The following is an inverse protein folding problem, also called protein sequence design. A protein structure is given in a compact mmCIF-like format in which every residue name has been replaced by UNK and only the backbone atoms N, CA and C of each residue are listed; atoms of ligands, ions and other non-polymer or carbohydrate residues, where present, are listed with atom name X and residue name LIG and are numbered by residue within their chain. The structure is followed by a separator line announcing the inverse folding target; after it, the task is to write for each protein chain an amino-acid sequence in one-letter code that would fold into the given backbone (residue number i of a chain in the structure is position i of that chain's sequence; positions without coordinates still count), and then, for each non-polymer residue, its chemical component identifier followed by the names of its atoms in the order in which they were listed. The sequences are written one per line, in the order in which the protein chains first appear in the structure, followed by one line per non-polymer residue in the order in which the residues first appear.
data_IF_031320906551
#
_entry.id   IF_031320906551
#
_cell.length_a   1.000
_cell.length_b   1.000
_cell.length_c   1.000
_cell.angle_alpha   90.00
_cell.angle_beta   90.00
_cell.angle_gamma   90.00
#
_symmetry.space_group_name_H-M   'P 1'
#
loop_
_entity.id
_entity.type
_entity.pdbx_description
1 polymer ?
#
# COMPACT_ATOMS: atom_id res chain seq x y z
N UNK A 1 81.09 13.41 -21.23
CA UNK A 1 80.15 13.84 -19.96
C UNK A 1 78.54 13.47 -20.35
N UNK A 2 77.81 12.80 -19.95
CA UNK A 2 76.13 11.62 -20.03
C UNK A 2 75.48 12.59 -20.88
N UNK A 3 75.20 11.74 -21.89
CA UNK A 3 73.62 11.90 -22.72
C UNK A 3 72.40 11.08 -22.06
N UNK A 4 71.40 12.19 -21.78
CA UNK A 4 70.54 11.53 -21.00
C UNK A 4 69.24 11.47 -22.06
N UNK A 5 68.94 10.09 -21.64
CA UNK A 5 67.43 9.73 -22.67
C UNK A 5 66.11 10.33 -21.61
N UNK A 6 65.31 10.91 -22.12
CA UNK A 6 63.84 10.93 -21.56
C UNK A 6 63.22 9.57 -22.23
N UNK A 7 62.52 8.78 -21.28
CA UNK A 7 61.25 8.05 -21.39
C UNK A 7 60.45 8.34 -21.20
N UNK A 8 59.26 8.78 -22.39
CA UNK A 8 57.84 8.97 -22.18
C UNK A 8 57.35 7.90 -21.78
N UNK A 9 56.47 7.15 -20.58
CA UNK A 9 56.12 6.78 -20.61
C UNK A 9 53.97 6.69 -21.01
N UNK A 10 53.78 6.61 -21.85
CA UNK A 10 52.06 6.52 -22.18
C UNK A 10 51.48 5.67 -21.76
N UNK A 11 50.48 6.35 -20.90
CA UNK A 11 49.55 5.26 -19.93
C UNK A 11 48.10 5.23 -20.47
N UNK A 12 47.95 4.02 -21.23
CA UNK A 12 46.50 3.98 -21.87
C UNK A 12 45.42 3.70 -20.68
N UNK A 13 44.67 4.62 -20.30
CA UNK A 13 43.66 4.52 -19.57
C UNK A 13 42.65 3.35 -20.16
N UNK A 14 42.13 2.48 -19.74
CA UNK A 14 40.94 1.55 -20.59
C UNK A 14 39.96 2.38 -19.83
N UNK A 15 39.26 3.12 -20.72
CA UNK A 15 37.63 3.32 -19.78
C UNK A 15 36.60 2.05 -20.22
N UNK A 16 36.43 1.29 -19.15
CA UNK A 16 35.18 0.37 -19.23
C UNK A 16 33.79 1.04 -18.79
N UNK A 17 33.24 1.71 -19.90
CA UNK A 17 31.71 1.66 -20.26
C UNK A 17 31.24 0.59 -19.87
N UNK A 18 30.47 0.40 -18.40
CA UNK A 18 29.65 -0.23 -18.35
C UNK A 18 28.07 0.03 -18.83
N UNK A 19 27.31 -0.54 -19.38
CA UNK A 19 25.71 -0.09 -20.01
C UNK A 19 24.97 -0.43 -18.38
N UNK A 20 24.86 1.41 -18.39
CA UNK A 20 23.49 1.55 -17.16
C UNK A 20 22.40 0.40 -17.71
N UNK A 21 22.11 -0.68 -16.88
CA UNK A 21 20.50 -1.23 -16.45
C UNK A 21 19.52 -0.31 -16.60
N UNK A 22 19.33 -0.02 -17.78
CA UNK A 22 17.86 1.16 -18.33
C UNK A 22 16.70 0.18 -17.09
N UNK A 23 16.72 1.20 -15.97
CA UNK A 23 15.46 0.79 -15.01
C UNK A 23 14.11 1.07 -16.07
N UNK A 24 13.43 0.15 -16.26
CA UNK A 24 11.92 -0.03 -16.90
C UNK A 24 11.02 1.00 -15.52
N UNK A 25 10.39 1.86 -15.95
CA UNK A 25 9.93 2.77 -14.73
C UNK A 25 8.43 2.09 -14.97
N UNK A 26 8.12 0.97 -13.93
CA UNK A 26 6.55 0.58 -14.07
C UNK A 26 5.40 2.11 -13.91
N UNK A 27 4.49 1.29 -14.33
CA UNK A 27 3.84 2.25 -15.15
C UNK A 27 2.20 1.23 -14.39
N UNK A 28 1.31 2.69 -14.01
CA UNK A 28 -0.08 2.16 -13.71
C UNK A 28 -0.57 1.93 -14.88
N UNK A 29 -2.52 1.36 -14.65
CA UNK A 29 -3.25 1.13 -15.76
C UNK A 29 -4.09 2.55 -16.14
N UNK A 30 -4.36 3.06 -14.95
CA UNK A 30 -4.95 4.53 -14.60
C UNK A 30 -4.40 5.83 -15.15
N UNK A 31 -4.98 6.71 -16.09
CA UNK A 31 -4.46 7.99 -16.18
C UNK A 31 -4.75 8.84 -14.89
N UNK A 32 -4.05 10.27 -14.94
CA UNK A 32 -3.77 11.17 -14.06
C UNK A 32 -5.53 11.29 -13.62
N UNK A 33 -6.41 11.78 -14.90
CA UNK A 33 -7.55 11.77 -14.11
C UNK A 33 -8.61 10.61 -13.41
N UNK A 34 -8.48 9.62 -14.10
CA UNK A 34 -8.48 8.23 -13.39
C UNK A 34 -7.94 8.14 -12.19
N UNK A 35 -7.13 8.85 -11.63
CA UNK A 35 -5.96 8.54 -10.33
C UNK A 35 -6.88 9.67 -9.18
N UNK A 36 -7.71 10.66 -9.63
CA UNK A 36 -8.53 11.62 -8.74
C UNK A 36 -9.42 10.96 -8.54
N UNK A 37 -8.83 10.68 -6.99
CA UNK A 37 -10.50 9.74 -6.23
C UNK A 37 -11.24 10.67 -5.40
N UNK A 38 -9.92 11.80 -5.06
CA UNK A 38 -10.57 12.80 -3.39
C UNK A 38 -12.02 13.17 -3.48
N UNK A 39 -12.41 13.34 -4.43
CA UNK A 39 -14.20 14.51 -4.52
C UNK A 39 -14.85 13.06 -4.92
N UNK A 40 -14.77 11.66 -4.78
CA UNK A 40 -15.38 10.72 -4.76
C UNK A 40 -15.47 10.18 -3.25
N UNK A 41 -14.84 10.75 -2.03
CA UNK A 41 -15.09 10.46 -0.63
C UNK A 41 -15.74 11.53 0.42
N UNK A 42 -16.76 11.12 1.19
CA UNK A 42 -17.21 12.45 2.13
C UNK A 42 -15.87 13.01 2.62
N UNK A 43 -16.00 14.42 2.94
CA UNK A 43 -14.97 14.52 3.99
C UNK A 43 -14.65 14.18 5.32
N UNK A 44 -14.00 14.00 5.66
CA UNK A 44 -13.18 13.54 7.26
C UNK A 44 -13.70 14.67 8.04
N UNK A 45 -14.32 13.75 9.50
CA UNK A 45 -14.76 14.49 10.11
C UNK A 45 -13.83 15.80 11.11
N UNK A 46 -14.56 17.14 10.63
CA UNK A 46 -13.57 18.25 11.10
C UNK A 46 -13.80 17.99 12.62
N UNK A 47 -12.21 18.86 12.86
CA UNK A 47 -12.08 19.02 14.15
C UNK A 47 -12.69 19.27 15.56
N UNK A 48 -13.59 20.18 15.04
CA UNK A 48 -14.88 20.67 16.35
C UNK A 48 -16.18 19.95 16.55
N UNK A 49 -16.12 18.90 15.22
CA UNK A 49 -17.33 17.85 15.28
C UNK A 49 -17.71 17.26 16.54
N UNK A 50 -18.42 16.46 16.98
CA UNK A 50 -19.20 15.20 18.25
C UNK A 50 -17.99 14.17 17.11
N UNK A 51 -18.30 13.93 16.48
CA UNK A 51 -18.04 12.86 15.65
C UNK A 51 -16.10 12.98 15.86
N UNK A 52 -15.85 13.43 15.07
CA UNK A 52 -13.55 13.57 15.80
C UNK A 52 -13.22 13.54 16.94
N UNK A 53 -14.51 14.20 18.02
CA UNK A 53 -13.88 14.01 19.43
C UNK A 53 -14.49 12.39 19.65
N UNK A 54 -15.13 11.24 19.04
CA UNK A 54 -15.34 10.28 19.07
C UNK A 54 -14.04 9.39 18.85
N UNK A 55 -13.66 9.88 17.72
CA UNK A 55 -12.87 9.08 16.52
C UNK A 55 -11.41 9.32 17.78
N UNK A 56 -10.98 10.75 18.30
CA UNK A 56 -9.91 10.65 19.28
C UNK A 56 -10.44 10.23 20.15
N UNK A 57 -11.19 9.74 20.81
CA UNK A 57 -11.38 9.21 21.85
C UNK A 57 -11.14 7.60 21.81
N UNK A 58 -12.08 7.18 20.62
CA UNK A 58 -11.76 5.96 19.89
C UNK A 58 -10.06 5.17 20.06
N UNK A 59 -9.08 6.00 19.81
CA UNK A 59 -7.88 5.89 19.34
C UNK A 59 -7.19 5.79 21.13
N UNK A 60 -7.42 6.73 22.20
CA UNK A 60 -7.19 6.69 22.93
C UNK A 60 -7.31 5.31 23.95
N UNK A 61 -8.90 4.99 23.78
CA UNK A 61 -9.19 4.05 24.64
C UNK A 61 -8.80 2.98 23.96
N UNK A 62 -8.26 2.64 23.21
CA UNK A 62 -7.79 1.33 22.34
C UNK A 62 -6.43 1.06 22.71
N UNK A 63 -5.44 2.60 22.85
CA UNK A 63 -4.02 2.59 23.17
C UNK A 63 -4.26 2.06 24.82
N UNK A 64 -4.90 2.16 25.65
CA UNK A 64 -5.10 2.25 27.23
C UNK A 64 -5.37 1.17 27.40
N UNK A 65 -6.02 0.29 26.59
CA UNK A 65 -6.47 -1.41 26.47
C UNK A 65 -5.87 -2.08 25.61
N UNK A 66 -4.50 -1.87 24.93
CA UNK A 66 -4.19 -2.46 23.81
C UNK A 66 -3.42 -3.56 24.26
N UNK A 67 -3.77 -5.00 23.92
CA UNK A 67 -2.92 -6.33 24.69
C UNK A 67 -1.36 -6.37 24.14
N UNK A 68 -0.18 -6.97 24.34
CA UNK A 68 0.58 -7.15 23.63
C UNK A 68 0.81 -8.21 21.92
N UNK A 69 -0.47 -8.91 22.06
CA UNK A 69 -1.01 -9.88 20.47
C UNK A 69 -1.11 -8.31 19.73
N UNK A 70 -2.15 -7.70 20.44
CA UNK A 70 -2.55 -6.17 19.25
C UNK A 70 -1.18 -5.34 19.03
N UNK A 71 -0.49 -5.26 19.87
CA UNK A 71 0.91 -4.03 19.46
C UNK A 71 1.64 -5.31 18.35
N UNK A 72 2.06 -6.95 18.77
CA UNK A 72 2.97 -7.76 18.14
C UNK A 72 2.08 -7.76 16.20
N UNK A 73 0.71 -7.85 16.45
CA UNK A 73 -0.32 -7.50 14.99
C UNK A 73 0.50 -6.03 14.39
N UNK A 74 -0.18 -5.07 14.84
CA UNK A 74 -0.04 -3.88 14.34
C UNK A 74 1.29 -3.97 13.72
N UNK A 75 2.57 -4.13 14.46
CA UNK A 75 3.60 -4.01 13.73
C UNK A 75 4.34 -5.14 12.67
N UNK A 76 3.39 -6.50 12.92
CA UNK A 76 3.40 -7.12 11.25
C UNK A 76 2.46 -6.60 10.33
N UNK A 77 1.65 -5.49 10.35
CA UNK A 77 1.04 -5.20 9.38
C UNK A 77 1.53 -3.91 8.58
N UNK A 78 2.50 -3.73 9.48
CA UNK A 78 2.99 -1.97 9.01
C UNK A 78 3.91 -2.34 7.62
N UNK A 79 3.31 -3.12 6.37
CA UNK A 79 3.38 -3.22 5.31
C UNK A 79 2.54 -3.06 4.00
N UNK A 80 3.31 -2.20 3.12
CA UNK A 80 2.85 -1.85 1.59
C UNK A 80 3.49 -1.66 0.59
N UNK A 81 4.51 -2.72 0.62
CA UNK A 81 5.28 -2.89 -0.47
C UNK A 81 4.80 -4.69 -0.90
N UNK A 82 4.71 -4.72 -2.07
CA UNK A 82 4.53 -6.40 -2.36
C UNK A 82 3.16 -6.94 -1.78
N UNK A 83 2.45 -6.01 -0.93
CA UNK A 83 1.48 -5.82 0.63
C UNK A 83 0.39 -7.31 -0.14
N UNK A 84 0.10 -7.78 -1.26
CA UNK A 84 -0.46 -9.00 -1.92
C UNK A 84 -0.61 -10.27 -1.52
N UNK A 85 0.73 -10.59 -1.07
CA UNK A 85 1.81 -11.29 -0.72
C UNK A 85 1.64 -11.96 0.53
N UNK A 86 2.33 -11.00 1.41
CA UNK A 86 2.13 -11.25 3.42
C UNK A 86 0.89 -10.47 3.52
N UNK A 87 -0.33 -10.54 2.77
CA UNK A 87 -1.45 -10.26 3.07
C UNK A 87 -2.54 -11.68 3.08
N UNK A 88 -2.17 -11.65 1.81
CA UNK A 88 -2.92 -13.02 1.72
C UNK A 88 -1.98 -14.73 1.74
N UNK A 89 -0.99 -14.48 2.19
CA UNK A 89 -0.54 -15.98 3.02
C UNK A 89 -0.82 -16.60 3.71
N UNK A 90 -1.30 -16.18 4.50
CA UNK A 90 -2.26 -17.22 5.99
C UNK A 90 -3.21 -18.08 4.91
N UNK A 91 -4.12 -17.12 4.74
CA UNK A 91 -5.59 -17.59 3.29
C UNK A 91 -5.12 -18.55 2.38
N UNK A 92 -4.55 -17.75 1.59
CA UNK A 92 -3.79 -18.74 0.09
C UNK A 92 -2.57 -19.99 0.68
N UNK A 93 -1.91 -19.65 1.86
CA UNK A 93 -0.59 -20.85 2.43
C UNK A 93 0.04 -20.51 1.73
N UNK A 94 1.33 -21.61 2.60
CA UNK A 94 2.80 -20.74 2.02
C UNK A 94 3.38 -20.21 1.26
N UNK A 95 2.93 -20.83 -0.32
CA UNK A 95 3.06 -21.11 -1.16
C UNK A 95 3.17 -19.93 -2.11
N UNK A 96 1.89 -19.32 -2.20
CA UNK A 96 1.47 -17.75 -2.23
C UNK A 96 2.61 -16.76 -2.20
N UNK A 97 4.04 -17.05 -3.09
CA UNK A 97 4.97 -16.28 -2.96
C UNK A 97 4.89 -15.65 -4.25
N UNK A 98 6.13 -14.40 -4.39
CA UNK A 98 6.40 -13.87 -5.30
C UNK A 98 6.90 -14.99 -6.67
N UNK A 99 8.05 -15.16 -6.28
CA UNK A 99 8.34 -16.14 -7.27
C UNK A 99 7.52 -17.29 -8.14
N UNK A 100 6.80 -17.85 -7.20
CA UNK A 100 5.62 -18.74 -7.72
C UNK A 100 4.56 -18.21 -8.47
N UNK A 101 3.69 -16.98 -8.24
CA UNK A 101 3.09 -16.03 -8.76
C UNK A 101 3.73 -14.62 -9.43
N UNK A 102 4.52 -14.73 -10.64
CA UNK A 102 5.36 -13.78 -11.28
C UNK A 102 3.97 -12.49 -12.12
N UNK A 103 2.59 -13.29 -12.56
CA UNK A 103 2.01 -12.45 -13.01
C UNK A 103 1.25 -11.73 -12.18
N UNK A 104 0.49 -12.21 -10.69
CA UNK A 104 -0.21 -11.98 -9.73
C UNK A 104 0.94 -10.43 -9.44
N UNK A 105 2.24 -10.76 -8.88
CA UNK A 105 3.41 -9.90 -8.80
C UNK A 105 3.57 -8.67 -9.82
N UNK A 106 3.16 -9.00 -10.90
CA UNK A 106 3.51 -8.01 -11.91
C UNK A 106 2.38 -7.08 -11.88
N UNK A 107 0.86 -7.58 -11.95
CA UNK A 107 -0.06 -6.96 -11.75
C UNK A 107 -0.51 -5.92 -10.40
N UNK A 108 -0.01 -6.48 -9.09
CA UNK A 108 -0.13 -5.86 -8.20
C UNK A 108 1.15 -4.74 -7.66
N UNK A 109 1.88 -5.18 -8.36
CA UNK A 109 3.35 -3.71 -8.70
C UNK A 109 2.46 -2.56 -9.68
N UNK A 110 1.90 -2.99 -11.03
CA UNK A 110 1.40 -1.79 -11.22
C UNK A 110 -0.02 -1.16 -10.81
N UNK A 111 -1.03 -1.71 -10.07
CA UNK A 111 -2.11 -1.13 -8.88
C UNK A 111 -1.16 -0.66 -7.97
N UNK A 112 -0.18 -0.90 -7.80
CA UNK A 112 0.19 0.03 -6.30
C UNK A 112 0.65 1.39 -6.54
N UNK A 113 0.97 1.50 -8.65
CA UNK A 113 1.21 2.81 -8.87
C UNK A 113 0.33 3.23 -8.99
N UNK A 114 -1.05 3.33 -9.24
CA UNK A 114 -2.25 3.70 -9.31
C UNK A 114 -2.71 4.13 -8.11
N UNK A 115 -2.63 3.48 -6.98
CA UNK A 115 -2.81 3.59 -5.50
C UNK A 115 -2.14 4.62 -4.60
N UNK A 116 -0.99 4.46 -5.24
CA UNK A 116 0.12 5.47 -4.82
C UNK A 116 -0.37 6.94 -5.27
N UNK A 117 -0.43 7.26 -6.57
CA UNK A 117 -0.79 8.34 -7.49
C UNK A 117 -2.15 8.76 -7.19
N UNK A 118 -2.99 8.19 -6.78
CA UNK A 118 -4.34 8.54 -6.29
C UNK A 118 -4.47 8.64 -4.80
N UNK A 119 -3.65 8.34 -4.07
CA UNK A 119 -3.71 8.54 -2.49
C UNK A 119 -3.09 9.88 -1.81
N UNK A 120 -1.75 9.79 -2.05
CA UNK A 120 -1.36 11.16 -1.75
C UNK A 120 -2.03 12.60 -2.15
N UNK A 121 -2.59 12.69 -3.56
CA UNK A 121 -3.50 13.97 -3.59
C UNK A 121 -4.29 13.96 -2.91
N UNK A 122 -5.08 12.88 -2.70
CA UNK A 122 -6.35 12.48 -1.74
C UNK A 122 -5.96 13.18 -0.18
N UNK A 123 -4.97 12.49 0.06
CA UNK A 123 -4.34 12.75 1.49
C UNK A 123 -4.23 14.46 1.54
N UNK A 124 -3.51 15.32 0.34
CA UNK A 124 -3.05 16.63 0.52
C UNK A 124 -4.67 17.42 0.31
N UNK A 125 -5.55 16.82 -0.27
CA UNK A 125 -7.12 17.54 -0.66
C UNK A 125 -7.24 17.85 0.92
N UNK A 126 -7.48 16.61 1.61
CA UNK A 126 -7.97 16.53 3.20
C UNK A 126 -7.47 17.77 3.84
N UNK A 127 -6.22 17.14 4.17
CA UNK A 127 -4.97 18.11 4.89
C UNK A 127 -5.41 17.16 6.52
N UNK A 128 -6.17 15.69 7.01
CA UNK A 128 -6.53 15.64 8.02
C UNK A 128 -5.17 15.49 8.79
N UNK A 129 -4.81 16.21 10.02
CA UNK A 129 -3.77 16.03 11.12
C UNK A 129 -3.92 14.89 11.18
N UNK A 130 -3.16 13.74 12.03
CA UNK A 130 -2.84 12.57 12.61
C UNK A 130 -3.35 12.35 13.92
N UNK A 131 -3.89 11.61 14.61
CA UNK A 131 -4.31 11.68 16.29
C UNK A 131 -3.31 12.34 17.09
N UNK A 132 -1.84 11.57 16.66
CA UNK A 132 -0.90 12.10 17.68
C UNK A 132 -0.23 13.00 17.44
N UNK A 133 -0.49 13.91 16.32
CA UNK A 133 -0.51 15.12 15.81
C UNK A 133 -1.47 16.36 16.75
N UNK A 134 -2.56 15.89 16.73
CA UNK A 134 -3.65 16.23 16.98
C UNK A 134 -3.95 16.31 18.93
N UNK A 135 -3.57 14.96 19.55
CA UNK A 135 -3.64 15.24 20.90
C UNK A 135 -2.04 14.23 21.16
N UNK A 136 -1.41 15.15 22.17
CA UNK A 136 -0.11 14.59 22.98
C UNK A 136 -0.02 13.29 23.75
N UNK A 137 -1.42 12.82 23.80
CA UNK A 137 -1.56 11.74 25.14
C UNK A 137 -1.72 10.51 23.87
N UNK A 138 -2.24 10.68 22.42
CA UNK A 138 -1.89 9.98 21.58
C UNK A 138 -0.21 9.54 21.48
N UNK A 139 0.53 8.10 21.77
CA UNK A 139 1.71 8.10 21.83
C UNK A 139 2.23 6.36 20.76
N UNK A 140 2.26 7.04 19.21
CA UNK A 140 2.09 6.28 17.90
C UNK A 140 2.99 5.08 18.27
N UNK A 141 2.26 3.84 17.91
CA UNK A 141 3.26 2.68 18.17
C UNK A 141 4.34 2.23 17.42
N UNK A 142 4.16 2.79 15.68
CA UNK A 142 5.03 2.64 14.70
C UNK A 142 5.51 4.31 14.05
N UNK A 143 6.57 4.16 13.61
CA UNK A 143 7.18 5.07 12.69
C UNK A 143 5.83 6.06 11.71
N UNK A 144 6.12 7.65 12.03
CA UNK A 144 5.17 8.27 11.88
C UNK A 144 4.92 7.85 10.28
N UNK A 145 3.69 7.61 9.68
CA UNK A 145 3.65 7.71 8.59
C UNK A 145 3.81 8.78 7.32
N UNK A 146 4.23 8.44 6.37
CA UNK A 146 3.89 9.82 5.24
C UNK A 146 2.71 10.10 5.32
N UNK A 147 2.50 11.51 4.88
CA UNK A 147 0.77 12.15 4.69
C UNK A 147 0.17 12.08 5.62
N UNK A 148 -1.11 13.29 5.07
CA UNK A 148 -1.97 13.00 5.99
C UNK A 148 -2.93 11.87 6.46
N UNK A 149 -3.69 12.13 7.56
CA UNK A 149 -4.26 11.22 8.26
C UNK A 149 -5.37 10.87 7.50
N UNK A 150 -5.92 11.44 6.15
CA UNK A 150 -7.42 10.77 5.89
C UNK A 150 -7.39 10.77 3.97
N UNK A 151 -7.14 9.99 2.83
CA UNK A 151 -7.99 8.35 4.30
C UNK A 151 -6.78 7.96 4.11
N UNK A 152 -7.10 6.68 5.07
CA UNK A 152 -5.87 5.93 5.35
C UNK A 152 -5.42 4.81 4.19
N UNK A 153 -4.26 5.22 4.05
CA UNK A 153 -3.52 4.26 3.17
C UNK A 153 -3.40 2.68 3.33
N UNK A 154 -2.85 2.15 4.37
CA UNK A 154 -3.11 1.05 4.68
C UNK A 154 -4.30 0.02 4.51
N UNK A 155 -5.59 0.94 5.09
CA UNK A 155 -6.99 0.62 4.58
C UNK A 155 -7.16 0.59 3.67
N UNK A 156 -7.00 1.78 2.51
CA UNK A 156 -6.93 1.75 1.05
C UNK A 156 -6.06 0.54 0.50
N UNK A 157 -4.93 0.35 0.85
CA UNK A 157 -4.84 -1.02 0.16
C UNK A 157 -4.80 -2.53 0.50
N UNK A 158 -5.25 -2.37 1.75
CA UNK A 158 -5.46 -3.66 2.16
C UNK A 158 -6.76 -4.39 1.53
N UNK A 159 -7.95 -3.19 1.67
CA UNK A 159 -9.23 -2.89 1.17
C UNK A 159 -8.95 -3.84 -0.40
N UNK A 160 -8.11 -2.73 -1.46
CA UNK A 160 -8.20 -2.69 -3.10
C UNK A 160 -7.65 -4.40 -3.15
N UNK A 161 -6.26 -4.57 -2.34
CA UNK A 161 -6.16 -6.09 -2.15
C UNK A 161 -6.75 -7.20 -1.93
N UNK A 162 -7.63 -6.97 -0.95
CA UNK A 162 -9.19 -7.89 -1.00
C UNK A 162 -10.15 -7.85 -1.94
N UNK A 163 -10.41 -6.68 -2.66
CA UNK A 163 -11.17 -6.72 -3.92
C UNK A 163 -10.82 -7.29 -4.97
N UNK A 164 -9.60 -7.25 -5.42
CA UNK A 164 -8.75 -7.71 -6.34
C UNK A 164 -8.65 -9.61 -6.29
N UNK A 165 -7.98 -9.32 -4.95
CA UNK A 165 -8.02 -11.09 -4.76
C UNK A 165 -9.38 -11.80 -4.86
N UNK A 166 -10.21 -11.16 -4.41
CA UNK A 166 -11.64 -12.08 -3.97
C UNK A 166 -12.05 -12.08 -5.89
N UNK A 167 -11.65 -11.11 -7.05
CA UNK A 167 -11.40 -11.45 -8.32
C UNK A 167 -11.52 -12.64 -9.00
N UNK A 168 -10.09 -13.43 -8.05
CA UNK A 168 -9.13 -14.39 -8.04
C UNK A 168 -9.90 -15.85 -7.98
N UNK A 169 -9.75 -15.29 -6.18
CA UNK A 169 -10.18 -16.60 -6.09
C UNK A 169 -11.29 -16.44 -4.95
N UNK A 170 -12.99 -15.83 -5.00
CA UNK A 170 -13.97 -15.91 -4.86
C UNK A 170 -14.43 -16.53 -3.79
N UNK A 171 -14.17 -17.81 -3.61
CA UNK A 171 -14.45 -18.53 -2.31
C UNK A 171 -13.40 -18.38 -0.88
N UNK A 172 -12.57 -17.43 -1.24
CA UNK A 172 -11.68 -16.95 -0.02
C UNK A 172 -12.19 -15.32 0.70
N UNK A 173 -13.73 -15.02 -0.20
CA UNK A 173 -13.76 -13.49 -0.57
C UNK A 173 -14.00 -12.95 1.48
N UNK A 174 -14.50 -13.68 1.99
CA UNK A 174 -15.33 -13.41 3.30
C UNK A 174 -13.35 -13.24 3.98
N UNK A 175 -12.82 -14.33 4.12
CA UNK A 175 -11.18 -14.23 4.50
C UNK A 175 -10.44 -13.21 4.42
N UNK A 176 -10.85 -12.45 2.54
CA UNK A 176 -10.29 -11.82 2.53
C UNK A 176 -10.23 -10.33 2.78
N UNK A 177 -11.43 -10.14 3.23
CA UNK A 177 -12.38 -9.07 3.20
C UNK A 177 -12.31 -8.63 5.05
N UNK A 178 -11.78 -10.00 5.90
CA UNK A 178 -11.87 -9.79 6.86
C UNK A 178 -10.11 -9.16 7.61
N UNK A 179 -9.37 -10.00 6.74
CA UNK A 179 -7.99 -9.53 6.94
C UNK A 179 -7.88 -8.25 6.92
N UNK A 180 -8.50 -7.66 5.28
CA UNK A 180 -8.29 -6.39 4.79
C UNK A 180 -8.92 -5.11 6.20
N UNK A 181 -10.27 -5.86 7.08
CA UNK A 181 -10.62 -4.80 7.81
C UNK A 181 -9.81 -4.79 9.62
N UNK A 182 -9.08 -6.45 9.63
CA UNK A 182 -7.84 -6.61 10.86
C UNK A 182 -6.82 -5.81 10.54
N UNK A 183 -6.26 -5.60 9.41
CA UNK A 183 -4.90 -4.77 8.97
C UNK A 183 -5.68 -3.00 9.16
N UNK A 184 -6.48 -2.63 8.75
CA UNK A 184 -7.36 -1.44 8.98
C UNK A 184 -7.06 -1.30 10.39
N UNK A 185 -7.81 -1.95 11.36
CA UNK A 185 -7.98 -2.03 12.43
C UNK A 185 -6.68 -1.88 13.11
N UNK A 186 -5.06 -2.36 12.55
CA UNK A 186 -4.15 -2.30 12.91
C UNK A 186 -3.66 -0.83 13.42
N UNK A 187 -4.09 0.32 11.96
CA UNK A 187 -3.70 1.51 12.21
C UNK A 187 -4.48 2.25 13.49
N UNK A 188 -5.47 2.01 14.15
CA UNK A 188 -5.97 2.63 15.28
C UNK A 188 -5.13 2.10 16.73
N UNK A 189 -5.18 0.94 16.49
CA UNK A 189 -4.14 0.22 17.02
C UNK A 189 -2.73 0.97 17.46
N UNK A 190 -2.04 1.02 16.43
CA UNK A 190 -1.05 2.07 16.43
C UNK A 190 -0.98 3.15 16.55
N UNK A 191 -2.34 3.50 16.62
CA UNK A 191 -2.21 5.34 17.56
C UNK A 191 -2.19 6.61 15.82
N UNK A 192 -2.03 5.87 14.73
CA UNK A 192 -1.86 6.69 12.96
C UNK A 192 -2.55 6.66 12.79
N UNK A 193 -4.43 6.66 12.88
CA UNK A 193 -5.27 6.92 12.13
C UNK A 193 -6.44 6.48 12.70
N UNK A 194 -7.73 7.76 12.33
CA UNK A 194 -8.75 7.82 13.17
C UNK A 194 -9.68 6.35 12.93
N UNK A 195 -10.58 6.33 13.08
CA UNK A 195 -11.55 4.92 12.73
C UNK A 195 -12.63 5.56 11.68
N UNK A 196 -12.61 6.72 11.22
CA UNK A 196 -13.20 7.26 10.53
C UNK A 196 -12.10 7.35 9.12
N UNK A 197 -11.04 7.54 9.47
CA UNK A 197 -9.65 7.16 8.38
C UNK A 197 -9.74 5.95 7.48
N UNK A 198 -9.99 5.16 8.31
CA UNK A 198 -10.01 3.45 7.90
C UNK A 198 -11.37 3.15 6.82
N UNK A 199 -12.74 4.11 7.37
CA UNK A 199 -13.69 3.97 6.27
C UNK A 199 -13.63 4.84 5.14
N UNK A 200 -12.67 5.90 5.08
CA UNK A 200 -12.16 6.38 4.02
C UNK A 200 -11.53 5.76 3.04
N UNK A 201 -10.06 4.98 3.67
CA UNK A 201 -9.72 4.78 3.13
C UNK A 201 -10.63 3.30 2.15
N UNK A 202 -11.13 2.34 2.69
CA UNK A 202 -12.32 1.50 2.52
C UNK A 202 -13.41 2.01 1.36
N UNK A 203 -13.78 2.68 1.04
CA UNK A 203 -13.96 3.94 0.22
C UNK A 203 -13.41 4.34 -0.85
N UNK A 204 -11.84 4.62 -0.58
CA UNK A 204 -10.88 4.66 -1.38
C UNK A 204 -10.66 4.12 -2.48
N UNK A 205 -10.36 2.57 -1.40
CA UNK A 205 -10.22 1.37 -2.17
C UNK A 205 -11.26 0.79 -3.47
N UNK A 206 -12.57 0.89 -3.09
CA UNK A 206 -13.61 0.80 -3.44
C UNK A 206 -13.88 1.62 -4.87
N UNK A 207 -13.54 2.98 -4.88
CA UNK A 207 -13.88 3.67 -5.83
C UNK A 207 -12.65 3.69 -6.74
N UNK A 208 -11.14 3.16 -6.36
CA UNK A 208 -10.49 3.13 -7.39
C UNK A 208 -10.58 1.73 -7.87
N UNK A 209 -10.81 0.44 -7.03
CA UNK A 209 -10.87 -0.80 -7.96
C UNK A 209 -12.11 -0.73 -9.04
N UNK A 210 -13.23 0.24 -8.88
CA UNK A 210 -14.00 0.16 -9.92
C UNK A 210 -13.56 0.89 -10.81
N UNK A 211 -12.99 1.96 -11.00
CA UNK A 211 -11.85 2.46 -12.27
C UNK A 211 -10.83 0.96 -12.53
N UNK A 212 -10.25 0.53 -11.76
CA UNK A 212 -8.86 -0.25 -12.23
C UNK A 212 -9.86 -1.57 -12.81
N UNK A 213 -10.81 -2.07 -12.60
CA UNK A 213 -11.71 -2.99 -12.97
C UNK A 213 -12.36 -2.76 -14.21
N UNK A 214 -12.83 -1.28 -14.71
CA UNK A 214 -12.83 -1.13 -15.73
C UNK A 214 -11.93 -0.97 -16.96
N UNK A 215 -11.14 -1.17 -16.70
CA UNK A 215 -9.64 -0.48 -17.41
C UNK A 215 -9.21 -2.36 -18.60
N UNK A 216 -9.17 -2.67 -19.66
CA UNK A 216 -9.32 -3.61 -20.38
C UNK A 216 -7.86 -3.86 -20.24
N UNK A 217 -7.15 -3.41 -19.79
CA UNK A 217 -5.42 -4.26 -19.56
C UNK A 217 -5.01 -4.47 -18.69
N UNK A 218 -5.66 -3.73 -17.31
CA UNK A 218 -5.92 -4.49 -16.13
C UNK A 218 -6.69 -5.80 -15.97
N UNK A 219 -7.95 -5.87 -16.66
CA UNK A 219 -8.85 -7.00 -16.71
C UNK A 219 -7.96 -7.97 -17.70
N UNK A 220 -7.30 -7.90 -18.68
CA UNK A 220 -6.06 -8.95 -19.37
C UNK A 220 -5.64 -9.57 -18.25
N UNK A 221 -4.95 -8.49 -17.42
CA UNK A 221 -3.57 -9.20 -16.84
C UNK A 221 -4.33 -9.69 -15.70
N UNK A 222 -5.71 -8.81 -14.98
CA UNK A 222 -6.37 -9.86 -13.81
C UNK A 222 -6.78 -11.74 -14.41
N UNK A 223 -6.97 -11.58 -15.68
CA UNK A 223 -7.27 -12.90 -15.47
C UNK A 223 -6.43 -13.97 -15.56
N UNK A 224 -5.05 -13.52 -16.13
CA UNK A 224 -3.87 -14.06 -16.56
C UNK A 224 -3.49 -14.60 -15.38
N UNK A 225 -3.31 -13.32 -14.24
CA UNK A 225 -3.18 -13.95 -12.59
C UNK A 225 -4.09 -14.76 -12.05
N UNK A 226 -5.58 -14.46 -12.28
CA UNK A 226 -5.81 -15.72 -11.40
C UNK A 226 -5.94 -16.99 -11.74
N UNK A 227 -5.83 -17.30 -13.44
CA UNK A 227 -5.01 -18.19 -14.11
C UNK A 227 -4.01 -19.60 -12.84
N UNK A 228 -3.04 -18.50 -13.14
CA UNK A 228 -1.85 -18.87 -12.27
C UNK A 228 -2.00 -18.72 -10.85
N UNK A 229 -2.75 -18.15 -10.32
CA UNK A 229 -3.03 -18.10 -8.53
C UNK A 229 -4.31 -19.52 -8.64
N UNK A 230 -5.06 -19.59 -9.48
CA UNK A 230 -5.73 -20.86 -9.19
C UNK A 230 -4.97 -22.62 -9.17
N UNK A 231 -4.10 -22.21 -10.68
CA UNK A 231 -3.51 -23.96 -11.08
C UNK A 231 -2.48 -23.64 -9.87
N UNK A 232 -2.07 -22.55 -8.99
CA UNK A 232 -0.91 -23.23 -7.91
C UNK A 232 -1.69 -23.64 -6.85
N UNK A 233 -2.73 -23.08 -6.25
CA UNK A 233 -3.32 -23.44 -5.45
C UNK A 233 -4.48 -24.54 -5.67
N UNK A 234 -4.64 -25.16 -6.89
CA UNK A 234 -4.91 -26.66 -7.08
C UNK A 234 -6.63 -26.11 -6.95
N UNK A 235 -6.83 -25.33 -7.27
CA UNK A 235 -8.42 -24.64 -7.38
C UNK A 235 -9.09 -24.58 -8.59
#
# INVERSE_FOLDING_TARGET
MLTIYRTTLFVLSLTVILPLKATTTVTGYLNEEQQQIATLLPPPPSTDTPQNRADLQAVLTIQAGRTAEQVAKAKRDDHLEDAAFPFARDIFGPTFTVDRHPLTAALFRRVYQDFEQSLMPAKAFYGRQRPYEADRRVKPLLPPPEGDSYPSGHAMDSYLTAILLAQMVPEKRSALFERAASNAQSRVIAGVHYPSDLEGGKLAATALAARLLANPQLQANLQRARAEVRTNLQL
#
